data_IF_669603030209
#
_entry.id   IF_669603030209
#
_cell.length_a   1.000
_cell.length_b   1.000
_cell.length_c   1.000
_cell.angle_alpha   90.00
_cell.angle_beta   90.00
_cell.angle_gamma   90.00
#
_symmetry.space_group_name_H-M   'P 1'
#
loop_
_entity.id
_entity.type
_entity.pdbx_description
1 polymer ?
#
# COMPACT_ATOMS: atom_id res chain seq x y z
N UNK A 1 26.19 -15.33 -2.60
CA UNK A 1 25.21 -16.11 -2.21
C UNK A 1 23.96 -15.07 -2.24
N UNK A 2 23.24 -16.06 -3.48
CA UNK A 2 22.10 -15.12 -4.13
C UNK A 2 21.04 -15.88 -3.47
N UNK A 3 20.21 -14.59 -2.81
CA UNK A 3 18.80 -14.87 -1.99
C UNK A 3 17.62 -14.24 -3.30
N UNK A 4 16.63 -14.85 -3.64
CA UNK A 4 15.98 -14.20 -4.48
C UNK A 4 14.58 -13.84 -3.76
N UNK A 5 13.75 -13.19 -4.01
CA UNK A 5 12.71 -12.59 -3.19
C UNK A 5 11.51 -12.89 -4.34
N UNK A 6 10.26 -13.17 -4.29
CA UNK A 6 9.72 -13.56 -5.01
C UNK A 6 8.11 -12.50 -4.53
N UNK A 7 7.92 -11.42 -4.79
CA UNK A 7 6.69 -10.46 -4.24
C UNK A 7 5.75 -10.72 -5.21
N UNK A 8 4.70 -10.91 -3.86
CA UNK A 8 3.34 -11.30 -3.90
C UNK A 8 2.45 -10.25 -3.57
N UNK A 9 1.22 -10.36 -4.53
CA UNK A 9 0.35 -9.11 -3.51
C UNK A 9 -1.23 -9.45 -3.19
N UNK A 10 -1.95 -9.38 -2.15
CA UNK A 10 -3.64 -8.87 -2.10
C UNK A 10 -3.53 -7.59 -1.46
N UNK A 11 -4.81 -7.22 -1.80
CA UNK A 11 -5.73 -6.11 -1.33
C UNK A 11 -6.28 -7.10 -0.59
N UNK A 12 -6.62 -6.90 0.69
CA UNK A 12 -7.51 -7.76 1.53
C UNK A 12 -8.53 -5.96 1.91
N UNK A 13 -9.59 -6.23 1.53
CA UNK A 13 -10.96 -5.50 1.99
C UNK A 13 -11.46 -6.31 2.38
N UNK A 14 -12.02 -6.54 3.81
CA UNK A 14 -12.74 -7.28 4.41
C UNK A 14 -14.40 -6.47 5.11
N UNK A 15 -14.90 -6.17 4.05
CA UNK A 15 -16.55 -5.50 4.29
C UNK A 15 -17.34 -6.62 4.77
N UNK A 16 -17.22 -7.09 5.93
CA UNK A 16 -18.35 -7.66 6.86
C UNK A 16 -19.67 -6.28 7.25
N UNK A 17 -20.66 -6.77 6.16
CA UNK A 17 -21.96 -5.55 7.00
C UNK A 17 -22.54 -6.40 8.53
N UNK A 18 -22.45 -5.34 9.39
CA UNK A 18 -23.22 -5.65 10.41
C UNK A 18 -24.13 -4.71 10.43
N UNK A 19 -25.40 -5.15 9.85
CA UNK A 19 -26.67 -4.43 9.92
C UNK A 19 -26.98 -3.84 11.27
N UNK A 20 -27.11 -2.58 11.69
CA UNK A 20 -27.31 -2.61 12.64
C UNK A 20 -28.46 -1.61 12.59
N UNK A 21 -29.96 -1.90 12.80
CA UNK A 21 -30.88 -1.76 12.22
C UNK A 21 -31.17 -0.41 13.99
N UNK A 22 -31.17 0.44 13.86
CA UNK A 22 -31.23 1.63 15.00
C UNK A 22 -31.83 3.08 14.47
N UNK A 23 -33.00 3.25 14.80
CA UNK A 23 -33.59 3.98 14.65
C UNK A 23 -33.07 5.77 14.66
N UNK A 24 -32.99 6.93 14.44
CA UNK A 24 -33.28 7.92 14.71
C UNK A 24 -32.86 9.03 12.92
N UNK A 25 -33.91 9.84 12.52
CA UNK A 25 -33.57 10.64 11.72
C UNK A 25 -32.58 11.49 11.76
N UNK A 26 -31.53 11.33 11.51
CA UNK A 26 -30.32 11.93 11.11
C UNK A 26 -30.56 12.58 9.87
N UNK A 27 -30.36 14.21 9.64
CA UNK A 27 -30.31 15.13 8.71
C UNK A 27 -29.47 14.58 7.71
N UNK A 28 -29.36 13.83 6.83
CA UNK A 28 -28.71 13.29 5.74
C UNK A 28 -27.42 14.64 5.10
N UNK A 29 -26.68 14.95 6.47
CA UNK A 29 -25.44 15.62 5.86
C UNK A 29 -24.57 14.89 4.63
N UNK A 30 -24.99 15.92 3.53
CA UNK A 30 -24.32 15.35 2.25
C UNK A 30 -23.20 14.51 2.52
N UNK A 31 -23.21 13.67 1.72
CA UNK A 31 -22.23 12.58 1.71
C UNK A 31 -20.77 13.38 0.42
N UNK A 32 -20.01 14.14 1.90
CA UNK A 32 -18.86 14.37 1.28
C UNK A 32 -18.04 13.24 1.08
N UNK A 33 -17.66 13.12 -0.60
CA UNK A 33 -17.48 11.88 -1.28
C UNK A 33 -15.46 13.01 -1.28
N UNK A 34 -14.59 12.56 -0.85
CA UNK A 34 -13.49 12.95 -1.32
C UNK A 34 -13.27 12.91 -2.97
N UNK A 35 -12.75 13.79 -3.62
CA UNK A 35 -12.51 13.92 -4.79
C UNK A 35 -11.62 12.77 -5.18
N UNK A 36 -11.51 12.01 -6.20
CA UNK A 36 -10.46 11.09 -7.39
C UNK A 36 -10.27 11.28 -7.56
N UNK A 37 -8.43 11.51 -7.90
CA UNK A 37 -7.93 11.33 -9.27
C UNK A 37 -8.16 10.82 -10.03
N UNK A 38 -8.77 9.52 -9.77
CA UNK A 38 -9.25 8.34 -11.01
C UNK A 38 -8.11 7.80 -11.64
N UNK A 39 -8.04 6.88 -12.57
CA UNK A 39 -7.19 6.40 -13.57
C UNK A 39 -6.11 7.04 -14.30
N UNK A 40 -5.03 7.64 -13.46
CA UNK A 40 -4.17 8.48 -14.05
C UNK A 40 -3.38 7.83 -15.24
N UNK A 41 -3.17 6.62 -16.02
CA UNK A 41 -2.65 6.12 -17.01
C UNK A 41 -2.81 4.84 -17.35
N UNK A 42 -2.65 4.09 -19.12
CA UNK A 42 -2.96 2.84 -18.91
C UNK A 42 -2.53 1.73 -18.06
N UNK A 43 -1.23 2.33 -17.28
CA UNK A 43 -0.37 1.22 -16.39
C UNK A 43 -1.24 1.27 -15.30
N UNK A 44 -1.94 2.46 -15.18
CA UNK A 44 -2.54 2.58 -13.59
C UNK A 44 -4.25 1.21 -13.87
N UNK A 45 -4.20 1.49 -15.07
CA UNK A 45 -5.76 0.66 -15.34
C UNK A 45 -5.44 -0.64 -15.59
N UNK A 46 -4.71 -1.05 -16.10
CA UNK A 46 -3.85 -2.60 -15.81
C UNK A 46 -3.61 -3.36 -14.85
N UNK A 47 -2.98 -2.34 -13.96
CA UNK A 47 -2.80 -3.06 -12.75
C UNK A 47 -3.87 -2.24 -11.31
N UNK A 48 -5.09 -1.90 -11.20
CA UNK A 48 -5.37 -1.78 -10.30
C UNK A 48 -6.16 -2.57 -9.82
N UNK A 49 -6.16 -2.52 -8.27
CA UNK A 49 -5.95 -3.55 -6.73
C UNK A 49 -4.61 -4.24 -6.96
N UNK A 50 -3.73 -3.89 -7.41
CA UNK A 50 -2.39 -4.24 -7.39
C UNK A 50 -1.25 -3.37 -7.34
N UNK A 51 0.05 -3.87 -6.39
CA UNK A 51 1.32 -3.36 -6.13
C UNK A 51 2.23 -3.75 -7.20
N UNK A 52 2.70 -2.81 -8.20
CA UNK A 52 3.56 -3.35 -8.69
C UNK A 52 5.31 -2.92 -8.68
N UNK A 53 5.78 -4.12 -8.74
CA UNK A 53 7.30 -3.61 -8.16
C UNK A 53 8.70 -3.46 -9.25
N UNK A 54 9.65 -2.87 -8.78
CA UNK A 54 10.55 -2.74 -10.18
C UNK A 54 11.71 -2.30 -9.11
N UNK A 55 13.14 -2.61 -10.08
CA UNK A 55 14.39 -2.22 -9.76
C UNK A 55 14.69 -0.94 -9.56
N UNK A 56 13.67 0.40 -9.85
CA UNK A 56 13.95 1.30 -9.83
C UNK A 56 12.81 2.22 -9.35
N UNK A 57 12.61 3.43 -8.62
CA UNK A 57 11.22 4.42 -8.77
C UNK A 57 10.86 4.48 -9.99
N UNK A 58 9.34 4.32 -9.65
CA UNK A 58 8.29 4.07 -10.59
C UNK A 58 7.59 5.49 -10.44
N UNK A 59 7.82 5.65 -11.85
CA UNK A 59 7.23 7.69 -12.46
C UNK A 59 6.13 7.11 -12.17
N UNK A 60 5.58 8.45 -11.79
CA UNK A 60 3.95 8.53 -11.46
C UNK A 60 3.30 8.57 -12.43
N UNK A 61 3.63 10.00 -13.17
CA UNK A 61 3.31 10.61 -15.07
C UNK A 61 3.56 9.23 -15.97
N UNK A 62 4.54 8.67 -16.25
CA UNK A 62 4.65 8.04 -17.13
C UNK A 62 5.77 6.64 -16.64
N UNK A 63 4.68 5.86 -16.28
CA UNK A 63 5.04 4.49 -15.69
C UNK A 63 5.38 3.15 -16.88
N UNK A 64 7.05 3.10 -16.72
CA UNK A 64 7.12 1.90 -17.61
C UNK A 64 7.16 0.85 -17.56
N UNK A 65 6.14 0.11 -17.69
CA UNK A 65 5.48 -1.49 -17.78
C UNK A 65 6.76 -2.66 -17.61
N UNK A 66 7.66 -2.54 -18.80
CA UNK A 66 8.56 -3.22 -19.44
C UNK A 66 9.88 -3.36 -18.28
N UNK A 67 9.50 -2.76 -16.86
CA UNK A 67 10.57 -2.59 -15.97
C UNK A 67 10.24 -3.38 -14.78
N UNK A 68 8.45 -4.01 -14.66
CA UNK A 68 7.99 -4.42 -13.89
C UNK A 68 8.30 -5.62 -13.58
N UNK A 69 9.10 -6.29 -12.49
CA UNK A 69 9.38 -7.24 -12.51
C UNK A 69 8.84 -8.12 -10.74
N UNK A 70 8.76 -9.29 -10.51
CA UNK A 70 8.38 -10.24 -9.04
C UNK A 70 9.87 -10.84 -8.52
N UNK A 71 10.65 -10.91 -9.12
CA UNK A 71 11.95 -11.58 -8.46
C UNK A 71 13.29 -10.46 -8.29
N UNK A 72 13.46 -10.20 -6.88
CA UNK A 72 14.82 -9.43 -6.58
C UNK A 72 15.84 -10.45 -5.72
N UNK A 73 17.65 -10.20 -5.94
CA UNK A 73 17.91 -9.75 -5.44
C UNK A 73 18.23 -8.96 -4.19
N UNK A 74 18.91 -9.12 -3.12
CA UNK A 74 18.88 -8.99 -1.70
C UNK A 74 19.30 -7.43 -1.97
N UNK A 75 20.30 -7.31 -2.81
CA UNK A 75 21.45 -5.96 -3.40
C UNK A 75 20.68 -5.09 -4.38
N UNK A 76 19.38 -5.46 -4.81
CA UNK A 76 18.86 -5.08 -5.87
C UNK A 76 17.90 -3.82 -4.65
N UNK A 77 17.91 -2.50 -5.77
CA UNK A 77 16.78 -1.77 -5.12
C UNK A 77 15.59 -2.48 -5.10
N UNK A 78 14.41 -2.28 -4.23
CA UNK A 78 13.07 -2.57 -4.17
C UNK A 78 12.18 -1.38 -4.11
N UNK A 79 11.61 -1.18 -4.84
CA UNK A 79 10.55 0.11 -5.37
C UNK A 79 9.17 -0.44 -6.02
N UNK A 80 8.04 -0.19 -5.16
CA UNK A 80 6.55 -0.45 -5.69
C UNK A 80 6.00 0.49 -5.41
N UNK A 81 4.44 0.20 -6.34
CA UNK A 81 3.61 1.67 -6.76
C UNK A 81 2.30 0.56 -6.76
N UNK A 82 1.52 1.30 -5.72
CA UNK A 82 0.25 0.85 -5.42
C UNK A 82 -0.70 1.83 -6.98
N UNK A 83 -1.88 0.89 -7.22
CA UNK A 83 -2.66 0.97 -7.77
C UNK A 83 -4.03 0.88 -7.18
N UNK A 84 -5.17 1.90 -7.20
CA UNK A 84 -5.79 1.71 -6.45
C UNK A 84 -7.33 2.55 -7.58
N UNK A 85 -8.86 1.86 -7.55
CA UNK A 85 -9.77 2.14 -8.50
C UNK A 85 -9.92 3.98 -7.83
N UNK A 86 -10.01 4.07 -6.81
CA UNK A 86 -10.45 5.31 -5.58
C UNK A 86 -9.23 5.23 -4.81
N UNK A 87 -9.62 6.74 -4.65
CA UNK A 87 -8.47 7.83 -3.58
C UNK A 87 -8.42 6.10 -2.43
N UNK A 88 -7.49 6.42 -0.98
CA UNK A 88 -7.17 5.10 -0.45
C UNK A 88 -8.02 5.22 0.85
N UNK A 89 -8.74 7.14 1.35
CA UNK A 89 -9.89 7.38 1.81
C UNK A 89 -11.11 6.18 1.44
N UNK A 90 -11.13 7.00 0.16
CA UNK A 90 -13.11 6.16 -0.21
C UNK A 90 -12.88 5.11 -0.70
N UNK A 91 -11.68 4.63 -0.62
CA UNK A 91 -11.73 2.42 -0.69
C UNK A 91 -12.07 2.61 0.60
N UNK A 92 -11.48 2.80 1.97
CA UNK A 92 -11.72 2.33 2.87
C UNK A 92 -13.44 2.95 3.36
N UNK A 93 -13.22 4.06 3.38
CA UNK A 93 -14.19 4.65 3.85
C UNK A 93 -15.23 5.01 2.78
N UNK A 94 -15.98 4.03 2.06
CA UNK A 94 -16.72 4.24 1.08
C UNK A 94 -18.28 4.10 1.37
N UNK A 95 -18.30 3.63 2.68
CA UNK A 95 -20.13 3.64 3.22
C UNK A 95 -20.02 4.64 4.94
N UNK A 96 -18.67 5.62 4.98
CA UNK A 96 -18.90 6.42 6.18
C UNK A 96 -18.39 7.91 5.58
N UNK A 97 -18.84 8.87 5.91
CA UNK A 97 -19.12 10.67 5.77
C UNK A 97 -18.08 10.77 6.29
N UNK A 98 -17.17 10.63 6.13
CA UNK A 98 -15.54 11.01 6.94
C UNK A 98 -14.88 10.96 6.07
N UNK A 99 -14.22 12.16 5.76
CA UNK A 99 -13.10 12.78 5.44
C UNK A 99 -11.88 13.04 6.14
N UNK A 100 -10.77 12.25 6.94
CA UNK A 100 -9.57 12.46 7.28
C UNK A 100 -8.64 13.34 6.77
N UNK A 101 -8.41 14.82 7.35
CA UNK A 101 -7.48 15.58 6.66
C UNK A 101 -5.82 14.91 6.74
N UNK A 102 -5.24 14.15 7.73
CA UNK A 102 -4.57 13.56 7.74
C UNK A 102 -5.04 12.07 7.56
N UNK A 103 -4.67 10.97 6.69
CA UNK A 103 -4.40 9.56 6.66
C UNK A 103 -3.03 8.22 6.37
N UNK A 104 -2.90 8.08 7.27
CA UNK A 104 -1.66 7.22 7.67
C UNK A 104 -1.89 5.40 6.87
N UNK A 105 -1.00 5.08 6.05
CA UNK A 105 -0.72 4.28 5.47
C UNK A 105 0.14 3.07 6.03
N UNK A 106 0.48 1.97 5.79
CA UNK A 106 1.64 1.03 6.45
C UNK A 106 1.16 -0.41 5.53
N UNK A 107 2.20 -1.02 5.72
CA UNK A 107 2.49 -2.60 5.29
C UNK A 107 2.52 -3.75 6.33
N UNK A 108 1.71 -4.87 5.91
CA UNK A 108 2.56 -5.57 6.63
C UNK A 108 2.92 -6.39 5.81
N UNK A 109 4.27 -7.02 6.23
CA UNK A 109 5.16 -7.69 5.54
C UNK A 109 4.40 -9.56 6.06
N UNK A 110 4.89 -10.33 4.90
CA UNK A 110 5.46 -11.76 5.22
C UNK A 110 5.97 -12.51 4.58
N UNK A 111 6.49 -13.22 5.04
CA UNK A 111 7.86 -14.21 4.67
C UNK A 111 7.90 -15.17 4.76
N UNK A 112 7.60 -15.92 3.40
CA UNK A 112 7.05 -17.53 3.43
C UNK A 112 5.96 -17.65 4.15
N UNK A 113 5.38 -17.07 3.90
CA UNK A 113 3.49 -17.09 4.50
C UNK A 113 3.88 -16.69 6.22
N UNK A 114 4.37 -16.36 6.78
CA UNK A 114 4.48 -15.81 8.00
C UNK A 114 4.76 -14.14 8.05
N UNK A 115 3.74 -13.38 8.56
CA UNK A 115 3.65 -11.98 9.10
C UNK A 115 5.34 -12.05 10.40
N UNK A 116 5.98 -10.89 9.66
CA UNK A 116 7.30 -10.55 10.24
C UNK A 116 6.69 -9.20 10.97
N UNK A 117 7.55 -8.87 12.27
CA UNK A 117 7.55 -7.45 12.84
C UNK A 117 8.76 -6.65 12.22
N UNK A 118 8.24 -5.49 11.78
CA UNK A 118 8.84 -4.75 10.90
C UNK A 118 8.57 -3.51 11.07
N UNK A 119 9.43 -2.59 11.56
CA UNK A 119 9.48 -1.38 11.98
C UNK A 119 8.59 -0.35 10.99
N UNK A 120 7.45 0.08 10.66
CA UNK A 120 6.59 -0.07 10.60
C UNK A 120 6.97 1.22 9.52
N UNK A 121 7.44 1.18 8.04
CA UNK A 121 6.82 2.79 7.19
C UNK A 121 5.42 2.55 7.16
N UNK A 122 5.02 3.85 7.41
CA UNK A 122 4.02 4.63 7.82
C UNK A 122 4.24 5.89 6.63
N UNK A 123 3.21 5.72 5.31
CA UNK A 123 2.70 6.85 4.85
C UNK A 123 2.06 7.68 5.52
N UNK A 124 2.18 8.78 5.15
CA UNK A 124 1.08 9.72 5.74
C UNK A 124 0.78 10.78 4.26
N UNK A 125 -0.23 10.78 4.49
CA UNK A 125 -1.52 11.53 2.91
C UNK A 125 -2.26 12.23 3.61
N UNK A 126 -1.75 13.65 3.07
CA UNK A 126 -2.46 14.84 3.66
C UNK A 126 -2.56 16.05 2.54
N UNK A 127 -3.68 16.98 2.02
CA UNK A 127 -3.83 17.84 1.05
C UNK A 127 -4.69 16.90 0.03
N UNK A 128 -4.06 17.41 -1.18
CA UNK A 128 -3.96 16.89 -2.49
C UNK A 128 -3.37 14.82 -2.81
N UNK A 129 -2.93 14.55 -2.05
CA UNK A 129 -2.27 13.48 -1.94
C UNK A 129 -3.46 12.37 -0.92
N UNK A 130 -4.68 12.72 -0.69
CA UNK A 130 -5.24 11.80 0.25
C UNK A 130 -6.71 11.99 -1.32
N UNK A 131 -6.23 12.46 -2.43
CA UNK A 131 -7.17 12.56 -3.69
C UNK A 131 -6.37 11.03 -4.41
N UNK A 132 -5.16 11.05 -3.98
CA UNK A 132 -4.44 10.05 -5.02
C UNK A 132 -5.03 8.19 -5.14
N UNK A 133 -4.81 7.91 -6.49
CA UNK A 133 -5.23 6.57 -6.76
C UNK A 133 -4.00 5.85 -6.54
N UNK A 134 -3.11 6.21 -6.47
CA UNK A 134 -1.78 6.00 -6.61
C UNK A 134 -0.42 6.54 -5.99
N UNK A 135 0.10 5.57 -4.89
CA UNK A 135 1.15 6.20 -4.75
C UNK A 135 2.43 5.47 -4.38
N UNK A 136 4.10 6.08 -4.41
CA UNK A 136 5.28 5.13 -4.25
C UNK A 136 5.17 4.08 -3.13
N UNK A 137 5.50 3.26 -3.02
CA UNK A 137 5.91 2.34 -2.25
C UNK A 137 7.31 2.11 -2.27
N UNK A 138 7.87 2.13 -0.98
CA UNK A 138 9.61 1.96 -0.97
C UNK A 138 9.55 0.41 0.14
N UNK A 139 10.03 -0.33 -0.15
CA UNK A 139 10.73 -1.49 0.47
C UNK A 139 12.30 -1.57 0.68
N UNK A 140 12.85 -0.89 0.09
CA UNK A 140 14.41 -0.87 0.33
C UNK A 140 14.85 0.37 -0.83
N UNK A 141 15.86 1.22 0.21
CA UNK A 141 16.62 1.97 -0.79
C UNK A 141 18.09 2.28 -0.84
N UNK A 142 19.08 1.98 -1.99
CA UNK A 142 20.13 2.04 -1.92
C UNK A 142 20.81 3.27 -1.18
N UNK A 143 20.21 4.40 -1.60
CA UNK A 143 21.30 5.89 -1.20
C UNK A 143 20.86 5.85 0.68
N UNK A 144 21.67 5.63 1.30
CA UNK A 144 21.56 6.60 2.41
C UNK A 144 20.75 6.43 3.30
N UNK A 145 19.82 5.74 3.36
CA UNK A 145 18.76 4.91 4.19
C UNK A 145 18.89 4.50 5.67
N UNK A 146 18.84 5.18 6.40
CA UNK A 146 18.67 4.73 7.82
C UNK A 146 18.17 3.86 8.22
N UNK A 147 17.54 2.87 7.17
CA UNK A 147 16.00 1.54 7.11
C UNK A 147 16.77 0.66 7.72
N UNK A 148 17.00 0.72 9.34
CA UNK A 148 17.55 -0.92 9.66
C UNK A 148 16.85 -2.15 9.63
N UNK A 149 15.56 -1.68 9.11
CA UNK A 149 14.31 -3.29 9.13
C UNK A 149 14.42 -3.77 7.82
N UNK A 150 14.97 -3.79 6.79
CA UNK A 150 14.93 -4.42 5.66
C UNK A 150 16.14 -4.80 5.64
N UNK A 151 17.47 -4.35 5.71
CA UNK A 151 18.31 -4.85 6.17
C UNK A 151 18.32 -6.17 7.20
N UNK A 152 17.81 -5.57 8.30
CA UNK A 152 17.49 -6.97 9.37
C UNK A 152 16.56 -8.06 9.19
N UNK A 153 15.64 -7.50 8.10
CA UNK A 153 14.80 -8.58 7.48
C UNK A 153 15.67 -9.92 6.98
N UNK A 154 16.06 -8.90 6.27
CA UNK A 154 17.27 -9.80 4.73
C UNK A 154 18.27 -10.50 5.52
N UNK A 155 18.98 -10.34 6.61
CA UNK A 155 20.13 -10.94 7.23
C UNK A 155 19.72 -12.04 7.77
N UNK A 156 18.10 -11.68 8.36
CA UNK A 156 17.69 -13.00 8.84
C UNK A 156 17.07 -13.99 8.55
N UNK A 157 17.44 -13.55 6.90
CA UNK A 157 16.62 -15.12 5.88
C UNK A 157 17.77 -15.82 5.72
N UNK A 158 17.61 -17.18 5.81
CA UNK A 158 18.45 -18.54 5.51
C UNK A 158 18.77 -18.11 3.77
N UNK A 159 19.88 -18.67 3.66
CA UNK A 159 19.96 -18.79 1.76
C UNK A 159 19.43 -19.47 1.29
N UNK A 160 18.45 -18.64 0.04
CA UNK A 160 17.78 -19.98 -0.99
C UNK A 160 16.48 -18.50 -1.39
N UNK A 161 15.55 -19.28 -1.78
CA UNK A 161 13.90 -18.60 -2.29
C UNK A 161 13.01 -18.26 -1.43
N UNK A 162 12.91 -16.97 -1.43
CA UNK A 162 11.58 -16.68 -0.17
C UNK A 162 10.48 -16.16 -0.97
N UNK A 163 9.31 -16.14 -0.55
CA UNK A 163 7.65 -15.51 -1.20
C UNK A 163 8.40 -14.09 -0.04
N UNK A 164 7.92 -12.77 -0.25
CA UNK A 164 7.38 -12.31 0.34
C UNK A 164 5.70 -11.68 -0.07
N UNK A 165 5.43 -11.23 0.64
CA UNK A 165 4.14 -10.76 0.77
C UNK A 165 3.84 -9.40 1.16
N UNK A 166 3.41 -8.51 0.76
CA UNK A 166 3.30 -6.70 1.15
C UNK A 166 1.51 -6.27 0.87
N UNK A 167 1.40 -6.19 2.14
CA UNK A 167 -0.70 -5.95 1.97
C UNK A 167 -0.11 -4.67 2.51
N UNK A 168 -0.95 -3.88 1.67
CA UNK A 168 -1.20 -2.45 2.14
C UNK A 168 -2.70 -2.17 3.13
N UNK A 169 -2.30 -1.57 4.34
CA UNK A 169 -3.14 -1.21 5.62
C UNK A 169 -3.13 -0.02 5.77
N UNK A 170 -4.20 0.55 6.49
CA UNK A 170 -4.45 1.92 6.62
C UNK A 170 -4.95 1.93 8.21
N UNK A 171 -4.39 3.34 8.82
CA UNK A 171 -4.89 3.51 10.20
C UNK A 171 -5.16 5.04 10.26
N UNK A 172 -6.21 5.37 11.07
CA UNK A 172 -6.35 6.97 11.59
C UNK A 172 -5.70 7.50 12.57
N UNK A 173 -5.86 8.41 12.57
CA UNK A 173 -4.62 9.24 13.72
C UNK A 173 -4.55 8.76 14.92
N UNK A 174 -5.90 7.50 15.79
CA UNK A 174 -5.73 7.15 16.95
C UNK A 174 -4.86 5.81 16.66
N UNK A 175 -4.83 5.84 15.33
CA UNK A 175 -4.05 4.36 15.25
C UNK A 175 -4.16 2.85 15.46
N UNK A 176 -6.02 3.23 15.30
CA UNK A 176 -7.17 2.07 14.75
C UNK A 176 -6.71 1.45 13.60
N UNK A 177 -6.51 0.01 13.28
CA UNK A 177 -6.14 -0.40 12.22
C UNK A 177 -7.44 -0.09 11.69
N UNK A 178 -7.85 0.39 10.64
CA UNK A 178 -9.04 0.50 9.16
C UNK A 178 -9.35 -1.11 8.79
N UNK A 179 -10.49 -1.04 8.60
CA UNK A 179 -11.06 -2.71 8.39
C UNK A 179 -10.74 -2.62 6.97
#
# INVERSE_FOLDING_TARGET
>A
MKLLLNLSFGVIFFCMLNTIAGYGQLQMAAKKTLKDQGVTNEVHKNHTGQIVWASEKISFTNPDATKFKTDFTTDEWIAGRFYLSESMQNTIYKEEKIIYENFYYYYDIYVDGKKVDWDIETGQLYGDYLERTTQQVWVYTNEGSDRPGWQKLVNSLEPGIHEIKVNLRARNESGESLR
#
